data_IF_806167065537
#
_entry.id   IF_806167065537
#
_cell.length_a   1.000
_cell.length_b   1.000
_cell.length_c   1.000
_cell.angle_alpha   90.00
_cell.angle_beta   90.00
_cell.angle_gamma   90.00
#
_symmetry.space_group_name_H-M   'P 1'
#
loop_
_entity.id
_entity.type
_entity.pdbx_description
1 polymer ?
#
# COMPACT_ATOMS: atom_id res chain seq x y z
N UNK A 1 8.49 -14.81 -7.60
CA UNK A 1 8.16 -13.73 -6.69
C UNK A 1 9.07 -12.91 -6.50
N UNK A 2 8.22 -11.39 -7.41
CA UNK A 2 8.69 -10.09 -7.93
C UNK A 2 9.53 -9.86 -6.76
N UNK A 3 10.92 -9.29 -6.77
CA UNK A 3 11.90 -8.70 -5.65
C UNK A 3 10.89 -7.43 -5.57
N UNK A 4 9.71 -6.47 -5.92
CA UNK A 4 9.08 -5.72 -5.38
C UNK A 4 7.60 -5.45 -5.74
N UNK A 5 6.33 -5.42 -4.88
CA UNK A 5 4.99 -5.07 -5.20
C UNK A 5 4.98 -3.85 -5.19
N UNK A 6 4.42 -2.71 -5.49
CA UNK A 6 3.54 -1.87 -5.12
C UNK A 6 2.33 -1.85 -4.58
N UNK A 7 1.85 -1.43 -3.21
CA UNK A 7 0.56 -1.45 -3.02
C UNK A 7 -0.10 -0.23 -3.15
N UNK A 8 -1.18 0.17 -4.47
CA UNK A 8 -2.14 1.06 -4.87
C UNK A 8 -3.47 0.57 -3.91
N UNK A 9 -4.17 1.62 -3.81
CA UNK A 9 -5.43 2.15 -3.39
C UNK A 9 -6.41 2.53 -4.57
N UNK A 10 -7.98 2.09 -4.60
CA UNK A 10 -8.88 3.16 -4.87
C UNK A 10 -8.88 4.22 -4.44
N UNK A 11 -9.05 4.37 -3.50
CA UNK A 11 -9.19 6.28 -2.88
C UNK A 11 -7.94 6.33 -1.65
N UNK A 12 -8.19 7.09 -0.43
CA UNK A 12 -7.77 7.24 0.78
C UNK A 12 -8.93 6.55 1.79
N UNK A 13 -8.24 6.16 2.72
CA UNK A 13 -8.92 5.00 4.38
C UNK A 13 -9.55 4.27 3.55
N UNK A 14 -9.08 3.55 2.14
CA UNK A 14 -9.44 1.96 1.66
C UNK A 14 -8.86 0.78 2.69
N UNK A 15 -7.96 1.24 3.72
CA UNK A 15 -6.90 0.55 4.03
C UNK A 15 -6.00 -0.22 3.48
N UNK A 16 -5.18 0.48 3.03
CA UNK A 16 -4.17 -0.17 2.17
C UNK A 16 -3.15 -0.47 3.44
N UNK A 17 -2.65 0.26 4.30
CA UNK A 17 -2.02 -0.07 5.85
C UNK A 17 -2.24 -1.72 5.92
N UNK A 18 -3.53 -2.16 6.50
CA UNK A 18 -4.76 -3.01 6.76
C UNK A 18 -3.64 -4.37 5.90
N UNK A 19 -3.73 -4.13 4.70
CA UNK A 19 -3.61 -5.07 3.70
C UNK A 19 -2.17 -5.33 3.37
N UNK A 20 -1.46 -4.34 3.05
CA UNK A 20 0.04 -4.14 3.70
C UNK A 20 0.62 -5.02 4.85
N UNK A 21 0.45 -4.90 5.85
CA UNK A 21 0.25 -5.38 7.11
C UNK A 21 0.19 -6.65 7.17
N UNK A 22 -1.04 -7.20 6.31
CA UNK A 22 -1.18 -8.88 6.02
C UNK A 22 -0.65 -9.05 5.51
N UNK A 23 0.13 -8.73 4.35
CA UNK A 23 0.98 -9.44 2.99
C UNK A 23 1.97 -9.80 3.55
N UNK A 24 2.74 -8.42 4.75
CA UNK A 24 4.22 -8.73 5.33
C UNK A 24 4.10 -9.84 6.30
N UNK A 25 2.86 -10.13 7.53
CA UNK A 25 2.79 -11.01 7.74
C UNK A 25 2.43 -11.91 7.45
N UNK A 26 2.12 -12.56 5.95
CA UNK A 26 1.48 -13.69 5.56
C UNK A 26 2.97 -14.09 4.98
N UNK A 27 4.05 -13.30 4.17
CA UNK A 27 5.44 -13.46 4.05
C UNK A 27 5.97 -14.11 4.82
N UNK A 28 6.45 -13.83 6.30
CA UNK A 28 6.69 -14.13 7.39
C UNK A 28 6.28 -15.79 7.88
N UNK A 29 4.80 -15.81 7.14
CA UNK A 29 4.55 -17.27 7.43
C UNK A 29 4.80 -18.75 6.64
N UNK A 30 5.32 -17.93 5.50
CA UNK A 30 6.22 -18.66 4.66
C UNK A 30 7.32 -18.90 3.95
N UNK A 31 8.05 -18.29 5.34
CA UNK A 31 9.61 -17.67 5.30
C UNK A 31 10.55 -17.01 4.04
N UNK A 32 9.58 -16.25 3.78
CA UNK A 32 9.80 -15.33 2.44
C UNK A 32 10.01 -13.79 3.29
N UNK A 33 11.03 -13.08 3.11
CA UNK A 33 11.56 -11.77 3.83
C UNK A 33 11.07 -10.73 3.41
N UNK A 34 10.39 -9.82 3.85
CA UNK A 34 9.45 -8.76 3.32
C UNK A 34 9.84 -7.81 3.96
N UNK A 35 10.02 -6.60 3.81
CA UNK A 35 10.38 -5.03 4.49
C UNK A 35 9.06 -4.22 3.55
N UNK A 36 8.60 -3.43 4.47
CA UNK A 36 7.41 -2.64 4.30
C UNK A 36 7.87 -0.85 3.54
N UNK A 37 7.98 -0.60 2.48
CA UNK A 37 8.54 1.05 2.40
C UNK A 37 7.59 1.81 2.25
N UNK A 38 7.53 2.81 2.63
CA UNK A 38 6.29 4.01 2.60
C UNK A 38 7.01 4.95 2.22
N UNK A 39 7.59 5.14 0.58
CA UNK A 39 8.18 6.24 0.08
C UNK A 39 7.72 8.12 0.85
N UNK A 40 6.65 7.75 0.95
CA UNK A 40 6.02 9.37 1.11
C UNK A 40 4.58 9.21 1.98
N UNK A 41 5.29 10.16 2.94
CA UNK A 41 3.58 10.48 4.02
C UNK A 41 3.59 11.77 4.44
N UNK A 42 2.33 12.09 4.55
CA UNK A 42 1.43 13.14 5.06
C UNK A 42 0.38 12.66 6.43
N UNK A 43 0.26 13.41 7.59
CA UNK A 43 -0.36 13.41 8.17
C UNK A 43 0.71 12.71 9.40
N UNK A 44 1.70 12.91 10.10
CA UNK A 44 2.29 12.82 11.13
C UNK A 44 2.50 13.25 12.21
N UNK A 45 2.81 12.74 13.15
CA UNK A 45 3.06 13.54 14.53
C UNK A 45 4.32 13.93 14.89
N UNK A 46 4.52 14.72 15.80
CA UNK A 46 6.00 15.31 16.45
C UNK A 46 6.13 14.15 17.33
N UNK A 47 7.06 13.78 17.18
CA UNK A 47 7.50 12.53 18.15
C UNK A 47 9.56 13.20 18.62
N UNK A 48 9.61 13.07 20.29
CA UNK A 48 10.99 13.20 20.42
C UNK A 48 12.06 12.45 19.02
N UNK A 49 12.04 11.52 18.52
CA UNK A 49 12.71 11.31 17.48
C UNK A 49 12.38 12.03 15.87
N UNK A 50 11.55 12.90 16.19
CA UNK A 50 11.86 13.64 14.36
C UNK A 50 9.58 13.54 14.41
N UNK A 51 9.14 13.64 12.98
CA UNK A 51 8.41 13.12 12.49
C UNK A 51 7.71 11.62 12.59
N UNK A 52 7.00 11.31 12.62
CA UNK A 52 6.32 10.00 12.42
C UNK A 52 5.30 9.63 12.04
N UNK A 53 4.82 9.09 11.01
CA UNK A 53 4.05 8.32 10.40
C UNK A 53 3.22 7.18 11.08
N UNK A 54 1.89 6.94 11.13
CA UNK A 54 1.17 5.76 11.59
C UNK A 54 1.13 4.42 10.60
N UNK A 55 1.24 4.83 9.83
CA UNK A 55 1.38 3.95 8.43
C UNK A 55 2.94 3.48 8.50
N UNK A 56 3.96 4.46 7.79
CA UNK A 56 5.09 3.91 8.14
C UNK A 56 5.13 3.15 9.15
N UNK A 57 5.38 3.61 10.98
CA UNK A 57 5.33 2.84 11.85
C UNK A 57 4.70 0.97 12.14
N UNK A 58 3.82 1.30 11.44
CA UNK A 58 3.21 -0.34 11.11
C UNK A 58 3.31 -1.02 10.23
N UNK A 59 4.04 -0.53 8.93
CA UNK A 59 4.82 -1.17 8.08
C UNK A 59 6.10 -1.68 8.73
N UNK A 60 6.91 -0.52 9.07
CA UNK A 60 8.21 -1.15 10.09
C UNK A 60 7.99 -2.23 11.03
N UNK A 61 7.05 -2.78 11.48
CA UNK A 61 6.79 -3.23 12.47
C UNK A 61 6.55 -4.48 12.07
N UNK A 62 5.84 -4.65 10.76
CA UNK A 62 5.29 -5.68 10.46
C UNK A 62 6.51 -6.40 9.60
N UNK A 63 7.49 -5.65 9.03
CA UNK A 63 8.50 -6.25 8.33
C UNK A 63 9.50 -7.10 8.94
N UNK A 64 9.91 -7.97 8.22
CA UNK A 64 10.71 -9.26 8.52
C UNK A 64 11.35 -8.98 9.09
N UNK A 65 12.30 -7.95 8.93
CA UNK A 65 14.14 -7.54 9.02
C UNK A 65 14.40 -6.11 9.82
N UNK A 66 15.03 -6.33 10.16
CA UNK A 66 15.44 -4.67 11.02
C UNK A 66 15.79 -3.45 10.34
N UNK A 67 14.93 -2.80 10.14
CA UNK A 67 15.10 -1.44 9.13
C UNK A 67 15.36 0.16 10.34
N UNK A 68 15.59 0.82 10.18
CA UNK A 68 15.40 2.06 10.68
C UNK A 68 14.56 2.63 10.16
N UNK A 69 13.57 3.78 10.78
CA UNK A 69 11.92 4.64 10.86
C UNK A 69 12.35 5.33 8.71
N UNK A 70 13.72 5.94 8.64
CA UNK A 70 13.84 6.56 7.67
C UNK A 70 14.45 5.57 6.22
N UNK A 71 14.93 4.54 6.62
CA UNK A 71 14.73 3.47 5.39
C UNK A 71 13.38 3.26 5.23
N UNK A 72 12.27 3.01 6.01
CA UNK A 72 10.93 2.72 5.14
C UNK A 72 10.28 4.15 4.88
N UNK A 73 10.44 5.51 5.26
CA UNK A 73 9.57 6.53 5.22
C UNK A 73 10.77 7.87 5.33
N UNK A 74 11.25 8.04 4.18
CA UNK A 74 12.72 9.38 3.67
C UNK A 74 11.64 10.67 3.43
N UNK A 75 10.58 10.50 3.26
CA UNK A 75 9.80 11.76 2.97
C UNK A 75 8.54 11.44 4.11
N UNK A 76 8.85 12.32 5.40
CA UNK A 76 7.88 12.23 6.24
C UNK A 76 7.33 14.16 6.15
N UNK A 77 5.64 13.98 6.27
CA UNK A 77 5.16 15.72 6.14
C UNK A 77 4.23 15.54 7.68
N UNK A 78 4.18 17.00 8.07
CA UNK A 78 3.63 17.12 9.37
C UNK A 78 1.85 16.96 8.91
N UNK A 79 1.39 17.54 7.82
CA UNK A 79 -0.08 18.09 7.49
C UNK A 79 -0.69 16.91 6.84
N UNK A 80 -1.92 16.78 7.10
CA UNK A 80 -2.67 15.42 5.94
C UNK A 80 -3.36 15.83 4.86
N UNK A 81 -2.28 16.05 4.07
CA UNK A 81 -2.90 16.66 2.56
C UNK A 81 -2.04 15.91 1.71
N UNK A 82 -2.37 16.28 0.17
CA UNK A 82 -1.96 15.62 -0.32
C UNK A 82 -0.20 16.28 -0.64
N UNK A 83 0.51 14.95 -1.52
CA UNK A 83 2.37 15.28 -1.03
C UNK A 83 2.74 16.57 -1.40
N UNK A 84 2.15 16.78 -2.66
CA UNK A 84 2.68 18.03 -3.23
C UNK A 84 2.41 19.58 -2.27
N UNK A 85 1.34 19.66 -1.87
CA UNK A 85 1.17 20.77 -1.18
C UNK A 85 1.96 20.63 0.00
N UNK A 86 2.05 19.36 0.89
CA UNK A 86 2.68 19.20 2.23
C UNK A 86 4.27 19.45 1.97
N UNK A 87 4.76 19.19 0.75
CA UNK A 87 6.67 19.37 0.47
C UNK A 87 6.39 20.73 0.15
N UNK A 88 5.25 21.33 -0.31
CA UNK A 88 5.37 23.00 -0.78
C UNK A 88 5.58 23.78 0.15
N UNK A 89 4.69 23.49 1.74
CA UNK A 89 4.36 23.68 2.50
C UNK A 89 5.65 23.99 3.62
N UNK A 90 6.18 22.61 3.48
CA UNK A 90 7.35 22.67 4.47
C UNK A 90 9.18 22.85 3.42
N UNK A 91 8.56 23.35 2.38
CA UNK A 91 9.72 23.79 1.50
C UNK A 91 10.89 22.81 0.79
N UNK A 92 10.27 21.93 0.86
CA UNK A 92 10.94 20.60 0.65
C UNK A 92 10.53 19.95 -0.88
N UNK A 93 11.45 19.04 -1.66
CA UNK A 93 11.13 18.76 -2.97
C UNK A 93 11.23 17.39 -2.78
N UNK A 94 10.18 16.27 -3.19
CA UNK A 94 10.26 15.06 -3.10
C UNK A 94 10.76 14.70 -4.79
N UNK A 95 11.93 13.48 -4.46
CA UNK A 95 12.90 13.34 -5.75
C UNK A 95 13.22 12.14 -5.74
N UNK A 96 12.74 11.56 -7.13
CA UNK A 96 12.66 9.91 -7.45
C UNK A 96 13.92 8.98 -7.28
N UNK A 97 14.72 9.69 -7.14
CA UNK A 97 16.32 9.23 -7.26
C UNK A 97 16.33 8.53 -5.40
N UNK A 98 15.83 9.60 -4.67
CA UNK A 98 15.86 9.46 -3.03
C UNK A 98 14.97 8.17 -2.82
N UNK A 99 13.72 8.13 -3.87
CA UNK A 99 12.88 6.91 -3.71
C UNK A 99 13.59 5.58 -4.27
N UNK A 100 14.06 5.17 -5.24
CA UNK A 100 14.65 4.80 -5.70
C UNK A 100 15.99 4.20 -5.12
N UNK A 101 16.88 4.70 -4.58
CA UNK A 101 17.74 4.73 -3.26
C UNK A 101 17.43 4.04 -2.61
N UNK A 102 16.40 4.43 -1.73
CA UNK A 102 15.64 3.50 -0.54
C UNK A 102 15.09 2.16 -1.28
N UNK A 103 14.43 2.42 -2.09
CA UNK A 103 14.37 0.65 -2.80
C UNK A 103 15.41 -0.48 -3.16
N UNK A 104 16.51 0.43 -3.38
CA UNK A 104 17.50 -0.28 -4.01
C UNK A 104 18.42 -0.84 -2.77
N UNK A 105 18.15 0.18 -1.88
CA UNK A 105 18.65 -0.32 -0.08
C UNK A 105 17.80 -1.66 0.27
N UNK A 106 16.71 -1.15 0.38
CA UNK A 106 15.73 -2.70 0.71
C UNK A 106 16.07 -3.66 0.04
N UNK A 107 15.92 -3.67 -1.22
CA UNK A 107 16.18 -5.14 -2.33
C UNK A 107 17.82 -5.66 -1.51
N UNK A 108 18.33 -5.33 -0.96
CA UNK A 108 19.66 -5.87 -0.46
C UNK A 108 19.29 -6.22 0.83
N UNK A 109 18.32 -6.18 1.77
CA UNK A 109 18.11 -6.25 3.00
C UNK A 109 16.48 -7.82 3.48
N UNK A 110 15.96 -7.76 1.92
CA UNK A 110 14.67 -8.73 2.17
C UNK A 110 14.46 -9.25 0.67
N UNK A 111 13.79 -10.46 0.69
CA UNK A 111 13.06 -11.09 -0.51
C UNK A 111 12.42 -10.08 -1.48
N UNK A 112 11.65 -9.49 -0.95
CA UNK A 112 11.02 -8.59 -1.52
C UNK A 112 10.39 -7.23 -0.57
N UNK A 113 10.37 -6.46 -1.77
CA UNK A 113 10.15 -5.01 -0.85
C UNK A 113 8.47 -4.85 -1.60
N UNK A 114 7.91 -4.35 -0.26
CA UNK A 114 6.26 -3.93 -0.49
C UNK A 114 5.97 -2.64 0.06
N UNK A 115 5.86 -1.67 -1.32
CA UNK A 115 5.87 -0.97 -1.62
C UNK A 115 4.70 -0.08 -1.20
N UNK A 116 4.10 0.43 -0.19
CA UNK A 116 2.79 1.34 -0.30
C UNK A 116 2.82 2.94 -0.37
N UNK A 117 1.83 2.87 -1.18
CA UNK A 117 1.34 4.46 -2.01
C UNK A 117 1.01 5.41 -0.72
N UNK A 118 0.93 6.93 -0.84
CA UNK A 118 0.17 7.81 -0.73
C UNK A 118 -1.65 7.79 -1.39
N UNK A 119 -2.42 7.97 -0.56
CA UNK A 119 -3.34 8.16 -1.25
C UNK A 119 -4.42 7.04 -2.47
N UNK A 120 -4.54 7.59 -3.44
CA UNK A 120 -4.79 6.74 -5.17
C UNK A 120 -3.89 6.77 -6.06
N UNK A 121 -4.21 6.08 -7.18
CA UNK A 121 -3.22 6.15 -8.15
C UNK A 121 -2.67 7.46 -8.60
N UNK A 122 -3.24 8.23 -8.70
CA UNK A 122 -2.84 9.67 -9.31
C UNK A 122 -2.82 11.10 -8.25
N UNK A 123 -1.94 10.46 -7.31
CA UNK A 123 -1.37 11.48 -6.15
C UNK A 123 -0.29 12.02 -6.92
N UNK A 124 -0.18 13.65 -6.95
CA UNK A 124 0.27 14.42 -7.40
C UNK A 124 1.84 14.69 -6.59
N UNK A 125 3.01 14.72 -6.62
CA UNK A 125 4.04 15.19 -5.71
C UNK A 125 5.09 16.03 -6.15
N UNK A 126 4.02 16.83 -7.49
CA UNK A 126 4.65 18.23 -7.65
C UNK A 126 3.77 18.52 -9.00
N UNK A 127 3.67 19.59 -9.72
CA UNK A 127 3.26 20.14 -10.47
C UNK A 127 2.61 19.45 -11.68
N UNK A 128 3.78 18.47 -11.91
CA UNK A 128 3.69 17.83 -13.47
C UNK A 128 3.89 16.11 -13.40
N UNK A 129 4.43 15.97 -11.77
CA UNK A 129 4.40 14.50 -11.70
C UNK A 129 3.08 13.80 -10.35
N UNK A 130 3.11 12.76 -10.94
CA UNK A 130 2.58 11.76 -10.24
C UNK A 130 3.23 11.14 -9.14
N UNK A 131 3.19 10.24 -7.89
CA UNK A 131 3.60 8.58 -7.55
C UNK A 131 3.56 7.90 -8.52
N UNK A 132 2.61 7.48 -9.21
CA UNK A 132 2.60 6.29 -10.70
C UNK A 132 3.89 7.05 -11.47
N UNK A 133 4.38 7.99 -11.83
CA UNK A 133 5.49 8.48 -12.77
C UNK A 133 6.69 7.77 -12.24
N UNK A 134 6.86 7.53 -10.55
CA UNK A 134 7.67 6.62 -9.99
C UNK A 134 7.50 5.23 -10.17
N UNK A 135 6.49 4.87 -9.81
CA UNK A 135 6.24 3.37 -10.29
C UNK A 135 6.13 3.63 -11.35
N UNK A 136 5.89 3.82 -12.82
CA UNK A 136 6.08 3.48 -14.20
C UNK A 136 7.93 3.56 -14.21
N UNK A 137 8.85 4.24 -13.74
CA UNK A 137 10.06 4.29 -13.86
C UNK A 137 10.89 2.75 -13.24
N UNK A 138 10.04 2.39 -12.36
CA UNK A 138 11.06 1.42 -11.55
C UNK A 138 10.56 0.56 -12.09
N UNK A 139 9.20 0.13 -12.99
CA UNK A 139 8.68 -1.05 -13.42
C UNK A 139 7.86 -2.08 -12.72
N UNK A 140 7.25 -1.33 -11.48
CA UNK A 140 6.30 -2.38 -10.36
C UNK A 140 5.58 -2.81 -10.71
N UNK A 141 5.14 -4.37 -10.34
CA UNK A 141 3.87 -4.99 -10.19
C UNK A 141 3.30 -4.21 -9.26
N UNK A 142 1.85 -3.92 -9.77
CA UNK A 142 0.87 -3.61 -8.83
C UNK A 142 0.17 -4.10 -8.09
N UNK A 143 -0.05 -4.27 -6.73
CA UNK A 143 -1.36 -4.84 -5.87
C UNK A 143 -2.24 -3.80 -6.15
N UNK A 144 -3.65 -3.88 -6.04
CA UNK A 144 -4.86 -2.64 -5.71
C UNK A 144 -5.34 -3.25 -4.47
N UNK A 145 -5.38 -2.71 -3.41
CA UNK A 145 -6.55 -2.63 -2.73
C UNK A 145 -8.19 -2.10 -2.96
N UNK A 146 -9.20 -2.53 -2.56
CA UNK A 146 -10.54 -1.96 -2.77
C UNK A 146 -11.03 -2.07 -1.72
N UNK A 147 -11.41 -0.89 -1.19
CA UNK A 147 -12.25 -0.75 0.04
C UNK A 147 -13.85 -1.49 -0.93
N UNK A 148 -14.50 -1.91 0.05
CA UNK A 148 -15.80 -2.51 -0.33
C UNK A 148 -16.53 -1.27 0.05
N UNK A 149 -17.30 -0.47 -0.87
CA UNK A 149 -18.07 0.60 -0.79
C UNK A 149 -19.01 0.73 -1.84
N UNK A 150 -19.97 1.58 -1.55
CA UNK A 150 -20.87 1.86 -3.00
C UNK A 150 -20.18 2.59 -3.84
N UNK A 151 -19.77 2.61 -4.99
CA UNK A 151 -18.58 3.35 -6.10
C UNK A 151 -17.69 2.61 -6.26
N UNK A 152 -17.16 1.29 -5.06
CA UNK A 152 -15.83 0.92 -5.49
C UNK A 152 -15.76 0.16 -7.01
N UNK A 153 -16.73 -0.01 -7.15
CA UNK A 153 -16.98 -0.74 -9.07
C UNK A 153 -16.21 0.32 -9.79
N UNK A 154 -16.88 1.10 -9.90
CA UNK A 154 -15.74 2.83 -11.14
C UNK A 154 -14.58 2.66 -10.30
N UNK A 155 -14.43 2.98 -8.86
CA UNK A 155 -13.47 3.31 -8.71
C UNK A 155 -11.98 2.44 -9.18
N UNK A 156 -11.97 0.76 -8.26
CA UNK A 156 -11.74 0.05 -8.84
C UNK A 156 -11.17 0.10 -10.57
N UNK A 157 -12.43 -0.04 -11.14
CA UNK A 157 -11.94 -0.17 -12.80
C UNK A 157 -10.94 1.23 -13.58
N UNK A 158 -11.55 2.51 -12.92
CA UNK A 158 -11.29 3.57 -13.37
C UNK A 158 -9.32 3.43 -12.93
N UNK A 159 -8.60 2.71 -11.76
CA UNK A 159 -7.82 2.42 -11.18
C UNK A 159 -7.18 1.75 -11.81
N UNK A 160 -7.63 0.47 -11.82
CA UNK A 160 -6.84 -0.57 -13.02
C UNK A 160 -6.89 -0.16 -14.46
N UNK A 161 -7.35 0.53 -15.10
CA UNK A 161 -7.75 1.11 -16.74
C UNK A 161 -6.19 2.15 -16.08
N UNK A 162 -6.19 2.84 -15.28
CA UNK A 162 -5.35 4.21 -15.27
C UNK A 162 -3.70 3.52 -15.17
N UNK A 163 -3.20 2.15 -14.60
CA UNK A 163 -2.46 1.27 -14.11
C UNK A 163 -1.71 0.86 -15.28
N UNK A 164 -2.99 -0.03 -15.89
CA UNK A 164 -2.66 -0.59 -17.46
C UNK A 164 -2.07 0.49 -18.66
N UNK A 165 -2.67 2.02 -18.10
CA UNK A 165 -2.30 2.98 -19.26
C UNK A 165 -1.19 3.14 -19.10
N UNK A 166 -0.68 3.14 -17.81
CA UNK A 166 0.82 3.58 -17.45
C UNK A 166 1.91 2.62 -18.38
N UNK A 167 1.11 1.52 -18.66
CA UNK A 167 2.14 0.32 -18.85
C UNK A 167 2.78 -0.40 -17.86
N UNK A 168 1.71 -0.78 -16.88
CA UNK A 168 2.06 -1.43 -15.54
C UNK A 168 0.68 -2.75 -15.29
N UNK A 169 1.58 -3.50 -14.82
CA UNK A 169 0.40 -4.39 -14.57
C UNK A 169 0.09 -5.16 -13.04
N UNK A 170 -1.13 -5.11 -13.08
CA UNK A 170 -1.61 -5.23 -11.57
C UNK A 170 -1.73 -7.14 -11.41
N UNK A 171 -0.88 -7.27 -10.63
CA UNK A 171 -0.69 -8.59 -10.66
C UNK A 171 -1.97 -9.46 -9.35
N UNK A 172 -2.64 -8.90 -8.80
CA UNK A 172 -3.23 -8.93 -8.12
C UNK A 172 -4.01 -7.93 -7.38
N UNK A 173 -5.10 -8.11 -6.33
CA UNK A 173 -6.05 -6.94 -5.49
C UNK A 173 -6.39 -7.92 -4.24
N UNK A 174 -6.91 -6.87 -3.51
CA UNK A 174 -7.66 -7.28 -2.20
C UNK A 174 -9.27 -6.63 -1.84
N UNK A 175 -9.73 -7.24 -1.82
CA UNK A 175 -10.78 -6.90 -1.51
C UNK A 175 -11.21 -6.57 0.02
N UNK A 176 -11.28 -4.99 0.65
CA UNK A 176 -10.85 -4.57 2.08
C UNK A 176 -12.60 -4.56 2.97
N UNK A 177 -12.70 -5.21 3.38
CA UNK A 177 -14.11 -4.79 4.09
C UNK A 177 -14.19 -3.13 4.99
N UNK A 178 -14.44 -2.71 4.70
CA UNK A 178 -14.28 -1.06 5.36
C UNK A 178 -15.26 -0.65 6.33
N UNK A 179 -16.69 -1.66 6.05
CA UNK A 179 -17.56 -1.35 6.79
C UNK A 179 -18.48 -2.21 7.64
N UNK A 180 -18.44 -2.70 8.56
CA UNK A 180 -19.53 -3.59 9.87
C UNK A 180 -20.83 -4.46 8.20
N UNK A 181 -21.44 -3.76 7.91
CA UNK A 181 -22.28 -4.07 6.75
C UNK A 181 -22.14 -3.12 5.42
N UNK A 182 -22.37 -3.80 4.18
CA UNK A 182 -22.45 -3.13 3.12
C UNK A 182 -23.27 -3.96 2.23
N UNK A 183 -24.17 -3.45 1.61
CA UNK A 183 -25.46 -3.85 1.23
C UNK A 183 -24.83 -4.52 -0.50
N UNK A 184 -25.14 -5.84 -0.64
CA UNK A 184 -24.48 -6.09 -2.08
C UNK A 184 -23.66 -6.79 -1.96
N UNK A 185 -22.65 -6.87 -0.99
CA UNK A 185 -21.22 -7.13 -1.04
C UNK A 185 -20.78 -8.14 -1.72
N UNK A 186 -21.57 -9.52 -1.73
CA UNK A 186 -21.29 -10.28 -2.58
C UNK A 186 -21.40 -10.02 -4.14
N UNK A 187 -22.27 -9.63 -4.28
CA UNK A 187 -22.27 -9.47 -5.76
C UNK A 187 -21.31 -8.63 -6.22
N UNK A 188 -20.76 -7.26 -5.36
CA UNK A 188 -20.01 -6.42 -5.41
C UNK A 188 -18.18 -7.17 -6.11
N UNK A 189 -18.18 -8.09 -5.40
CA UNK A 189 -17.01 -9.20 -5.25
C UNK A 189 -17.04 -9.58 -6.22
N UNK A 190 -18.42 -10.43 -6.63
CA UNK A 190 -18.14 -11.22 -8.07
C UNK A 190 -18.13 -10.68 -9.08
N UNK A 191 -18.66 -9.26 -9.19
CA UNK A 191 -18.50 -8.51 -10.52
C UNK A 191 -17.14 -8.05 -10.51
N UNK A 192 -16.31 -7.49 -9.21
CA UNK A 192 -14.86 -7.28 -9.33
C UNK A 192 -13.98 -8.32 -10.03
N UNK A 193 -14.20 -9.66 -9.50
CA UNK A 193 -13.52 -10.75 -10.26
C UNK A 193 -13.51 -10.83 -11.33
N UNK A 194 -14.79 -10.60 -11.83
CA UNK A 194 -15.12 -10.74 -13.46
C UNK A 194 -14.10 -9.80 -13.80
N UNK A 195 -13.89 -8.53 -13.46
CA UNK A 195 -14.10 -7.66 -14.68
C UNK A 195 -12.69 -6.14 -14.17
N UNK A 196 -12.01 -6.99 -12.70
CA UNK A 196 -10.81 -6.31 -12.56
C UNK A 196 -9.13 -7.73 -13.05
N UNK A 197 -8.11 -6.83 -13.73
CA UNK A 197 -7.06 -7.20 -13.80
C UNK A 197 -6.41 -8.26 -12.79
N UNK A 198 -5.49 -9.48 -12.80
CA UNK A 198 -5.10 -9.88 -11.34
C UNK A 198 -6.00 -10.59 -11.04
N UNK A 199 -5.66 -11.48 -9.66
CA UNK A 199 -6.50 -12.27 -8.91
C UNK A 199 -6.70 -11.93 -7.77
N UNK A 200 -7.93 -11.96 -7.11
CA UNK A 200 -8.32 -11.88 -6.02
C UNK A 200 -7.18 -12.55 -4.84
N UNK A 201 -6.62 -11.75 -4.55
CA UNK A 201 -5.24 -12.26 -3.29
C UNK A 201 -6.08 -12.68 -1.90
N UNK A 202 -6.74 -11.51 -1.64
CA UNK A 202 -7.42 -12.20 -0.17
C UNK A 202 -8.91 -10.80 -0.34
N UNK A 203 -9.49 -11.49 0.66
CA UNK A 203 -11.00 -10.87 1.04
C UNK A 203 -10.51 -10.86 2.94
N UNK A 204 -10.57 -9.27 3.26
CA UNK A 204 -10.46 -8.98 4.39
C UNK A 204 -11.32 -8.57 5.34
N UNK A 205 -12.04 -9.31 6.26
CA UNK A 205 -13.24 -9.14 6.82
C UNK A 205 -13.04 -7.43 7.00
N UNK A 206 -14.18 -6.70 7.32
CA UNK A 206 -14.52 -6.01 8.43
C UNK A 206 -14.00 -5.68 10.02
N UNK A 207 -13.19 -5.36 10.89
CA UNK A 207 -12.64 -5.59 11.78
C UNK A 207 -12.93 -3.54 12.78
N UNK A 208 -13.42 -4.24 13.85
CA UNK A 208 -13.61 -3.21 14.29
C UNK A 208 -13.04 -2.12 15.00
N UNK A 209 -13.06 -0.72 15.10
CA UNK A 209 -11.71 -0.19 15.33
C UNK A 209 -11.76 0.48 17.23
N UNK A 210 -13.22 -0.18 17.71
CA UNK A 210 -13.32 -0.26 19.30
C UNK A 210 -12.23 -1.41 19.79
N UNK A 211 -11.47 -2.21 18.90
CA UNK A 211 -9.72 -1.87 19.54
C UNK A 211 -8.88 -1.37 18.35
N UNK A 212 -8.11 -0.90 19.81
CA UNK A 212 -7.30 0.07 18.59
C UNK A 212 -6.39 -0.53 17.79
N UNK A 213 -6.65 -0.23 16.70
CA UNK A 213 -6.00 -0.32 15.12
C UNK A 213 -4.24 -0.39 15.19
N UNK A 214 -4.05 -0.35 16.49
CA UNK A 214 -2.50 -0.52 17.03
C UNK A 214 -2.15 -1.88 16.94
N UNK A 215 -2.69 -2.99 17.70
CA UNK A 215 -2.31 -4.31 18.51
C UNK A 215 -1.83 -4.65 16.67
N UNK A 216 -1.00 -4.88 16.92
CA UNK A 216 -0.12 -6.18 16.40
C UNK A 216 -0.94 -7.27 16.13
N UNK A 217 -1.42 -7.97 16.38
CA UNK A 217 -2.12 -9.28 16.96
C UNK A 217 -3.44 -9.56 15.86
N UNK A 218 -4.16 -8.06 15.87
CA UNK A 218 -5.08 -8.33 14.75
C UNK A 218 -4.77 -8.00 13.56
N UNK A 219 -3.46 -7.40 13.10
CA UNK A 219 -2.73 -7.23 11.78
C UNK A 219 -2.56 -8.72 11.46
N UNK A 220 -1.66 -9.85 12.43
CA UNK A 220 -0.75 -10.63 12.33
C UNK A 220 -1.97 -11.88 12.23
N UNK A 221 -3.51 -11.78 12.49
CA UNK A 221 -4.67 -12.53 12.12
C UNK A 221 -4.98 -12.45 11.18
N UNK A 222 -4.65 -11.13 10.39
CA UNK A 222 -5.32 -11.10 8.92
C UNK A 222 -4.17 -11.74 7.53
N UNK A 223 -3.21 -11.83 8.53
CA UNK A 223 -1.90 -12.95 8.02
C UNK A 223 -2.51 -14.13 6.45
N UNK A 224 -4.06 -14.95 7.69
CA UNK A 224 -4.77 -15.79 7.15
C UNK A 224 -5.50 -16.06 5.96
N UNK A 225 -5.89 -14.66 5.76
CA UNK A 225 -6.66 -14.26 4.50
C UNK A 225 -6.01 -13.79 2.94
N UNK A 226 -4.91 -13.86 3.29
CA UNK A 226 -3.65 -13.63 1.93
C UNK A 226 -2.54 -14.81 1.40
N UNK A 227 -3.41 -14.76 0.46
CA UNK A 227 -2.62 -15.98 -0.57
C UNK A 227 -1.89 -15.59 -1.60
N UNK A 228 -0.85 -15.73 -0.97
CA UNK A 228 0.17 -15.27 -1.26
C UNK A 228 0.97 -16.20 -2.47
N UNK A 229 0.85 -17.21 -2.84
CA UNK A 229 0.81 -17.92 -3.86
C UNK A 229 0.03 -17.16 -5.19
N UNK A 230 -1.12 -16.79 -5.10
CA UNK A 230 -1.27 -15.71 -6.71
C UNK A 230 -0.87 -14.60 -6.66
N UNK A 231 0.36 -14.83 -6.17
CA UNK A 231 1.39 -12.93 -6.71
C UNK A 231 2.51 -13.57 -7.17
N UNK A 232 3.30 -14.75 -7.31
CA UNK A 232 3.75 -15.39 -7.98
C UNK A 232 3.61 -15.97 -9.38
N UNK A 233 4.50 -15.01 -10.39
CA UNK A 233 4.27 -15.78 -11.89
C UNK A 233 4.72 -17.06 -12.21
N UNK A 234 4.34 -18.07 -12.80
CA UNK A 234 5.02 -19.16 -13.43
C UNK A 234 5.49 -18.41 -14.99
#
# INVERSE_FOLDING_TARGET
MNNAYFVAGTDTDVGKTVCSCAILYAAQQTNITMVGYKPIASGSENTPQGLRNSDALLLQQASSVSVTYDDVNPYTFYRPVSPHIAAKEEHKTIEFDLLSQGLTKLKTQADCVLIEGAGGWRVPINNTEYLSSWVKQEQLAVILVVGIKLGCLNHALLTAEAILADGLTVVGWIANQIHPVTDNYTAMITWLEQHLPGKKIAEIPYIPMNKPDKEITTHQQLAQYIDLSLLSER
#
